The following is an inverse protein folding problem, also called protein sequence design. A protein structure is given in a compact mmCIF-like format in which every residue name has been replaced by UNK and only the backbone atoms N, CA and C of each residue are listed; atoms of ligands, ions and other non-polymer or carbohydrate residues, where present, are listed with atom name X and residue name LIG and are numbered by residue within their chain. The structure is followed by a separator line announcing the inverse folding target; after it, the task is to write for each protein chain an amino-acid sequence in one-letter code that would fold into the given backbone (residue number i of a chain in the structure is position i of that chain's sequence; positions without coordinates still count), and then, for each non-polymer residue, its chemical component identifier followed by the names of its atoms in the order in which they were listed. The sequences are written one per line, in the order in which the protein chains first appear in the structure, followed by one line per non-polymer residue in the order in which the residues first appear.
data_IF_818919010374
#
_entry.id   IF_818919010374
#
_cell.length_a   1.000
_cell.length_b   1.000
_cell.length_c   1.000
_cell.angle_alpha   90.00
_cell.angle_beta   90.00
_cell.angle_gamma   90.00
#
_symmetry.space_group_name_H-M   'P 1'
#
loop_
_entity.id
_entity.type
_entity.pdbx_description
1 polymer ?
#
# COMPACT_ATOMS: atom_id res chain seq x y z
N UNK A 1 -14.17 0.97 17.88
CA UNK A 1 -13.19 2.14 17.71
C UNK A 1 -13.03 0.85 15.83
N UNK A 2 -11.63 1.40 14.82
CA UNK A 2 -12.17 0.79 13.33
C UNK A 2 -10.43 0.18 14.34
N UNK A 3 -10.79 -1.02 13.85
CA UNK A 3 -9.90 -2.68 13.98
C UNK A 3 -8.17 -2.05 13.82
N UNK A 4 -8.60 -1.14 12.88
CA UNK A 4 -7.05 -0.88 12.04
C UNK A 4 -6.41 0.44 12.39
N UNK A 5 -6.84 1.22 13.36
CA UNK A 5 -6.26 2.20 13.61
C UNK A 5 -6.11 2.12 15.06
N UNK A 6 -4.62 2.50 14.86
CA UNK A 6 -3.67 2.56 16.71
C UNK A 6 -4.45 3.83 17.57
N UNK A 7 -5.01 3.71 18.64
CA UNK A 7 -5.32 4.48 19.65
C UNK A 7 -4.54 5.16 19.94
N UNK A 8 -4.20 6.65 20.38
CA UNK A 8 -3.17 7.29 20.80
C UNK A 8 -3.17 6.97 22.77
N UNK A 9 -2.25 5.81 23.42
CA UNK A 9 -2.04 6.18 24.70
C UNK A 9 -0.59 6.44 24.91
N UNK A 10 0.19 6.59 25.83
CA UNK A 10 1.75 6.75 26.20
C UNK A 10 2.50 7.19 24.43
N UNK A 11 2.52 8.43 24.34
CA UNK A 11 3.33 9.41 23.47
C UNK A 11 3.85 10.36 24.50
N UNK A 12 4.06 10.09 26.31
CA UNK A 12 4.35 10.72 26.92
C UNK A 12 5.53 10.45 28.34
N UNK A 13 6.83 9.42 28.35
CA UNK A 13 7.52 9.49 28.94
C UNK A 13 8.54 8.87 29.18
N UNK A 14 9.36 10.62 28.62
CA UNK A 14 10.52 10.43 29.04
C UNK A 14 11.46 11.83 28.60
N UNK A 15 10.84 12.54 30.10
CA UNK A 15 11.96 14.15 30.16
C UNK A 15 11.13 15.14 31.31
N UNK A 16 11.37 14.31 32.29
CA UNK A 16 11.22 14.93 33.76
C UNK A 16 11.99 13.88 34.68
N UNK A 17 13.07 14.61 35.75
CA UNK A 17 13.17 15.95 36.26
C UNK A 17 14.67 16.33 35.98
N UNK A 18 15.78 17.38 36.45
CA UNK A 18 15.39 18.36 37.93
C UNK A 18 14.33 19.33 37.98
N UNK A 19 13.87 19.76 38.59
CA UNK A 19 13.67 20.64 39.03
C UNK A 19 13.77 22.08 40.20
N UNK A 20 14.15 23.45 39.87
CA UNK A 20 13.81 24.41 40.74
C UNK A 20 14.10 25.46 40.21
N UNK A 21 13.49 27.03 40.74
CA UNK A 21 12.30 27.45 41.03
C UNK A 21 12.09 28.94 40.79
N UNK A 22 11.29 29.29 41.83
CA UNK A 22 10.60 31.14 41.78
C UNK A 22 10.20 31.65 40.65
N UNK A 23 8.55 31.66 40.56
CA UNK A 23 8.16 32.55 39.86
C UNK A 23 8.12 34.14 41.29
N UNK A 24 6.89 35.00 41.03
CA UNK A 24 6.93 35.83 40.22
C UNK A 24 6.84 37.38 39.78
N UNK A 25 6.64 38.16 38.94
CA UNK A 25 5.81 39.07 38.90
C UNK A 25 5.53 39.97 37.34
N UNK A 26 3.98 40.19 37.40
CA UNK A 26 4.08 40.73 36.23
C UNK A 26 3.17 42.13 37.13
N UNK A 27 2.55 43.34 36.57
CA UNK A 27 2.37 44.07 35.12
C UNK A 27 2.80 45.35 35.06
N UNK A 28 2.87 45.89 34.23
CA UNK A 28 1.72 47.53 33.16
C UNK A 28 2.25 48.05 32.20
N UNK A 29 1.48 48.81 32.06
CA UNK A 29 1.05 49.42 31.09
C UNK A 29 1.39 50.87 30.47
N UNK A 30 1.77 51.44 29.55
CA UNK A 30 1.52 52.66 29.06
C UNK A 30 1.58 53.34 27.23
N UNK A 31 0.54 53.37 26.74
CA UNK A 31 0.01 54.04 25.95
C UNK A 31 1.17 55.22 25.37
N UNK A 32 0.70 54.82 23.94
CA UNK A 32 0.46 56.19 22.79
C UNK A 32 2.11 56.65 22.25
N UNK A 33 2.03 57.50 21.22
CA UNK A 33 1.04 58.44 20.30
C UNK A 33 1.66 58.61 19.08
N UNK A 34 0.33 59.38 17.86
CA UNK A 34 0.54 59.38 16.59
C UNK A 34 1.19 60.64 16.23
N UNK A 35 1.82 60.57 15.15
CA UNK A 35 1.87 61.47 13.81
C UNK A 35 1.92 61.58 12.47
N UNK A 36 1.48 62.26 11.88
CA UNK A 36 0.46 61.90 10.90
C UNK A 36 1.08 63.19 9.63
N UNK A 37 0.78 63.19 8.17
CA UNK A 37 0.97 64.13 6.98
C UNK A 37 1.88 63.17 6.17
N UNK A 38 1.05 63.02 5.13
CA UNK A 38 0.17 63.82 3.66
C UNK A 38 1.26 64.64 3.30
N UNK A 39 1.42 65.17 2.09
CA UNK A 39 0.60 65.30 0.99
C UNK A 39 0.79 65.02 -0.28
N UNK A 40 0.50 65.18 -1.51
CA UNK A 40 -1.61 65.11 -1.85
C UNK A 40 -1.45 64.77 -3.45
N UNK A 41 -2.37 64.37 -4.17
CA UNK A 41 -2.69 64.24 -5.50
C UNK A 41 -1.82 63.53 -6.71
N UNK A 42 -2.27 63.05 -7.77
CA UNK A 42 -3.25 63.05 -9.06
C UNK A 42 -3.46 62.25 -9.66
N UNK A 43 -4.13 61.67 -11.06
CA UNK A 43 -6.11 62.26 -11.03
C UNK A 43 -6.09 61.12 -12.03
N UNK A 44 -7.91 61.47 -12.81
CA UNK A 44 -8.87 60.55 -13.22
C UNK A 44 -8.43 60.20 -14.54
N UNK A 45 -8.97 58.55 -15.12
CA UNK A 45 -10.29 58.17 -15.00
C UNK A 45 -11.06 59.06 -16.23
N UNK A 46 -12.07 57.74 -17.15
CA UNK A 46 -12.99 58.08 -18.10
C UNK A 46 -13.86 56.40 -18.73
N UNK A 47 -14.82 56.59 -18.88
CA UNK A 47 -15.90 55.38 -19.49
C UNK A 47 -16.58 55.53 -20.34
N UNK A 48 -16.94 54.77 -21.22
CA UNK A 48 -18.49 54.72 -21.96
C UNK A 48 -18.32 53.60 -23.15
N UNK A 49 -19.21 53.46 -23.73
CA UNK A 49 -20.48 51.95 -23.29
C UNK A 49 -21.08 51.42 -24.52
N UNK A 50 -21.33 50.12 -23.90
CA UNK A 50 -22.22 49.25 -24.53
C UNK A 50 -22.24 49.05 -26.51
N UNK A 51 -22.58 48.10 -26.83
CA UNK A 51 -23.37 47.21 -27.01
C UNK A 51 -23.05 45.43 -27.97
N UNK A 52 -24.22 45.57 -27.78
CA UNK A 52 -24.99 43.59 -28.41
C UNK A 52 -23.80 42.97 -28.59
N UNK A 53 -23.93 41.67 -28.18
CA UNK A 53 -24.30 40.29 -29.32
C UNK A 53 -24.05 39.86 -30.69
N UNK A 54 -24.22 37.97 -30.98
CA UNK A 54 -23.31 36.79 -30.32
C UNK A 54 -22.36 35.90 -30.44
N UNK A 55 -21.79 34.85 -29.99
CA UNK A 55 -21.27 34.05 -30.57
C UNK A 55 -21.66 32.92 -29.36
N UNK A 56 -21.86 31.47 -29.86
CA UNK A 56 -22.07 30.32 -28.45
C UNK A 56 -20.62 29.56 -28.01
N UNK A 57 -20.65 29.48 -26.87
CA UNK A 57 -20.01 28.98 -25.97
C UNK A 57 -20.82 27.81 -25.40
N UNK A 58 -20.92 26.64 -25.72
CA UNK A 58 -21.08 25.06 -25.01
C UNK A 58 -19.84 24.74 -24.38
N UNK A 59 -19.72 24.02 -23.54
CA UNK A 59 -18.46 24.02 -22.62
C UNK A 59 -17.71 22.89 -23.08
N UNK A 60 -16.35 22.97 -23.01
CA UNK A 60 -15.15 21.81 -23.46
C UNK A 60 -15.38 20.93 -22.28
N UNK A 61 -15.96 19.88 -22.54
CA UNK A 61 -16.02 18.63 -21.79
C UNK A 61 -14.78 17.64 -21.12
N UNK A 62 -14.14 18.09 -19.95
CA UNK A 62 -13.21 17.41 -19.80
C UNK A 62 -11.97 16.36 -20.62
N UNK A 63 -11.08 16.14 -21.37
CA UNK A 63 -10.41 15.26 -22.28
C UNK A 63 -9.26 14.57 -21.35
N UNK A 64 -9.12 14.70 -20.30
CA UNK A 64 -7.44 14.37 -19.63
C UNK A 64 -7.92 13.67 -18.39
N UNK A 65 -8.66 12.42 -18.44
CA UNK A 65 -8.61 11.45 -17.55
C UNK A 65 -8.10 10.03 -17.91
N UNK A 66 -7.67 9.76 -19.55
CA UNK A 66 -7.17 8.23 -19.68
C UNK A 66 -5.52 8.12 -19.81
N UNK A 67 -4.62 9.23 -18.74
CA UNK A 67 -3.61 9.18 -18.51
C UNK A 67 -3.55 9.57 -17.31
N UNK A 68 -2.69 8.67 -16.32
CA UNK A 68 -2.09 9.02 -15.33
C UNK A 68 -0.57 9.12 -15.53
N UNK A 69 0.45 10.48 -15.05
CA UNK A 69 1.24 10.42 -14.35
C UNK A 69 2.43 9.13 -13.79
N UNK A 70 3.96 9.20 -13.89
CA UNK A 70 4.33 8.48 -13.50
C UNK A 70 4.71 8.79 -12.07
N UNK A 71 4.36 9.95 -11.78
CA UNK A 71 4.37 10.26 -10.49
C UNK A 71 2.93 10.12 -9.84
N UNK A 72 1.67 10.06 -9.88
CA UNK A 72 0.65 9.19 -9.78
C UNK A 72 0.52 8.63 -9.65
N UNK A 73 1.06 7.37 -10.02
CA UNK A 73 0.75 5.80 -10.26
C UNK A 73 1.41 5.49 -8.72
N UNK A 74 2.84 6.23 -8.98
CA UNK A 74 3.57 5.88 -7.32
C UNK A 74 3.31 6.55 -6.15
N UNK A 75 2.43 7.71 -6.19
CA UNK A 75 1.61 8.14 -5.05
C UNK A 75 0.18 6.84 -4.76
N UNK A 76 -0.30 6.68 -6.09
CA UNK A 76 -1.56 5.52 -6.32
C UNK A 76 -1.29 4.74 -5.56
N UNK A 77 -0.08 3.98 -5.87
CA UNK A 77 0.51 2.14 -5.64
C UNK A 77 0.22 2.67 -3.67
N UNK A 78 1.36 3.19 -3.10
CA UNK A 78 1.73 3.64 -1.38
C UNK A 78 0.02 4.22 -0.79
N UNK A 79 -0.70 4.49 -1.60
CA UNK A 79 -2.14 4.97 -0.95
C UNK A 79 -2.67 4.02 0.02
N UNK A 80 -3.43 4.24 0.65
CA UNK A 80 -4.41 2.62 0.94
C UNK A 80 -5.54 3.44 0.27
N UNK A 81 -6.58 2.71 0.28
CA UNK A 81 -7.84 2.32 -0.59
C UNK A 81 -8.77 3.34 0.46
N UNK A 82 -9.25 4.06 -0.13
CA UNK A 82 -10.58 4.72 1.43
C UNK A 82 -11.43 4.11 1.76
N UNK A 83 -11.79 4.25 3.37
CA UNK A 83 -12.93 3.60 3.51
C UNK A 83 -13.93 3.30 2.84
N UNK A 84 -14.61 2.43 3.27
CA UNK A 84 -15.81 1.60 2.42
C UNK A 84 -16.06 1.95 0.99
N UNK A 85 -14.63 1.89 0.81
CA UNK A 85 -14.27 1.64 -0.91
C UNK A 85 -13.44 0.82 -1.35
N UNK A 86 -13.71 -0.35 -2.31
CA UNK A 86 -13.04 -1.67 -2.86
C UNK A 86 -12.61 -1.06 -4.05
N UNK A 87 -11.32 -1.10 -4.19
CA UNK A 87 -10.75 -1.12 -6.03
C UNK A 87 -10.48 -2.33 -6.50
N UNK A 88 -10.77 -2.54 -7.45
CA UNK A 88 -11.07 -3.58 -8.32
C UNK A 88 -10.06 -3.12 -9.49
N UNK A 89 -9.43 -4.53 -9.43
CA UNK A 89 -7.64 -4.88 -10.31
C UNK A 89 -8.43 -6.26 -10.60
N UNK A 90 -7.47 -6.53 -11.80
CA UNK A 90 -6.75 -7.43 -12.50
C UNK A 90 -5.27 -7.35 -12.75
N UNK A 91 -4.87 -8.97 -12.26
CA UNK A 91 -3.88 -9.12 -12.60
C UNK A 91 -3.67 -10.17 -13.75
N UNK A 92 -2.74 -9.76 -14.40
CA UNK A 92 -2.59 -10.51 -15.48
C UNK A 92 -1.01 -11.41 -16.00
N UNK A 93 -0.55 -12.17 -15.82
CA UNK A 93 0.43 -13.14 -15.97
C UNK A 93 0.91 -13.28 -17.16
N UNK A 94 2.36 -12.62 -17.86
CA UNK A 94 2.70 -13.07 -19.17
C UNK A 94 4.54 -13.53 -18.79
N UNK A 95 3.75 -15.26 -19.23
CA UNK A 95 4.79 -15.90 -19.55
C UNK A 95 5.93 -15.67 -20.95
N UNK A 96 6.05 -14.84 -21.41
CA UNK A 96 6.56 -14.56 -23.14
C UNK A 96 8.37 -14.83 -22.41
N UNK A 97 9.05 -15.25 -22.93
CA UNK A 97 10.49 -15.65 -22.50
C UNK A 97 11.13 -17.13 -21.80
N UNK A 98 9.77 -17.37 -21.12
CA UNK A 98 10.36 -18.85 -19.53
C UNK A 98 11.36 -19.59 -20.87
N UNK A 99 10.76 -19.65 -21.57
CA UNK A 99 11.90 -21.17 -22.41
C UNK A 99 13.32 -20.56 -22.09
N UNK A 100 13.51 -19.12 -22.67
CA UNK A 100 14.95 -18.73 -22.14
C UNK A 100 14.92 -18.28 -20.58
N UNK A 101 14.91 -19.17 -19.80
CA UNK A 101 14.71 -19.28 -18.42
C UNK A 101 14.30 -17.50 -17.65
N UNK A 102 13.47 -17.30 -18.15
CA UNK A 102 13.06 -15.76 -17.35
C UNK A 102 11.78 -16.22 -16.91
N UNK A 103 11.90 -15.40 -15.72
CA UNK A 103 10.58 -15.53 -14.52
C UNK A 103 9.67 -15.06 -15.14
N UNK A 104 8.54 -15.45 -15.03
CA UNK A 104 6.91 -14.42 -15.83
C UNK A 104 6.98 -13.18 -14.97
N UNK A 105 6.49 -11.43 -16.10
CA UNK A 105 6.23 -10.64 -15.73
C UNK A 105 4.52 -10.99 -15.44
N UNK A 106 4.33 -9.99 -13.96
CA UNK A 106 2.87 -9.87 -13.66
C UNK A 106 2.48 -8.30 -13.70
N UNK A 107 1.19 -8.01 -14.35
CA UNK A 107 0.98 -6.72 -14.27
C UNK A 107 -0.43 -6.65 -13.79
N UNK A 108 -0.52 -5.40 -12.97
CA UNK A 108 -1.30 -4.64 -12.14
C UNK A 108 -2.31 -3.23 -12.73
N UNK A 109 -3.73 -3.99 -13.31
CA UNK A 109 -4.85 -2.83 -13.98
C UNK A 109 -5.80 -2.68 -12.80
N UNK A 110 -6.12 -1.80 -12.74
CA UNK A 110 -7.46 -1.36 -12.23
C UNK A 110 -8.56 -1.57 -13.42
N UNK A 111 -9.71 -2.04 -12.71
CA UNK A 111 -10.97 -1.92 -13.37
C UNK A 111 -11.53 -0.84 -13.03
N UNK A 112 -12.06 0.06 -14.00
CA UNK A 112 -12.95 1.04 -14.14
C UNK A 112 -14.26 0.54 -14.37
N UNK A 113 -15.37 1.48 -14.22
CA UNK A 113 -16.83 1.03 -14.30
C UNK A 113 -17.61 1.25 -15.42
N UNK A 114 -16.34 2.05 -16.36
CA UNK A 114 -16.43 2.39 -17.56
C UNK A 114 -16.44 1.08 -18.10
N UNK A 115 -15.70 0.04 -17.93
CA UNK A 115 -14.81 -0.95 -18.43
C UNK A 115 -13.65 -1.13 -18.74
N UNK A 116 -13.09 0.27 -19.19
CA UNK A 116 -11.69 0.32 -18.84
C UNK A 116 -10.69 -0.51 -17.62
N UNK A 117 -9.40 -0.21 -18.24
CA UNK A 117 -8.49 -0.34 -17.25
C UNK A 117 -7.50 0.09 -17.33
N UNK A 118 -7.28 0.77 -16.27
CA UNK A 118 -5.93 1.70 -16.36
C UNK A 118 -4.49 0.30 -15.69
N UNK A 119 -3.51 0.94 -16.29
CA UNK A 119 -2.62 -0.02 -15.88
C UNK A 119 -1.79 0.64 -14.83
N UNK A 120 -1.24 -0.27 -13.45
CA UNK A 120 -0.96 0.36 -12.11
C UNK A 120 0.44 0.03 -12.22
N UNK A 121 0.99 -1.21 -12.32
CA UNK A 121 2.14 -1.70 -11.91
C UNK A 121 2.75 -2.79 -12.54
N UNK A 122 3.56 -2.91 -12.50
CA UNK A 122 4.33 -4.16 -12.83
C UNK A 122 5.61 -5.09 -12.28
N UNK A 123 5.05 -6.50 -11.92
CA UNK A 123 6.13 -7.37 -10.96
C UNK A 123 6.85 -8.60 -11.51
N UNK A 124 8.34 -8.67 -11.29
CA UNK A 124 8.88 -9.71 -12.00
C UNK A 124 9.62 -10.77 -10.60
N UNK A 125 9.78 -11.58 -10.68
CA UNK A 125 10.81 -12.20 -10.07
C UNK A 125 12.37 -11.90 -10.96
N UNK A 126 13.48 -11.75 -10.11
CA UNK A 126 15.05 -11.36 -10.51
C UNK A 126 15.53 -13.28 -10.57
N UNK A 127 16.27 -13.09 -11.46
CA UNK A 127 17.39 -14.51 -11.50
C UNK A 127 17.93 -14.23 -10.75
N UNK A 128 19.36 -15.25 -10.83
CA UNK A 128 20.49 -15.20 -9.90
C UNK A 128 20.05 -14.56 -8.12
N UNK A 129 19.07 -14.74 -7.31
CA UNK A 129 19.01 -14.49 -6.24
C UNK A 129 19.01 -15.45 -5.41
N UNK A 130 19.88 -15.92 -4.24
CA UNK A 130 19.86 -16.98 -3.22
C UNK A 130 18.14 -17.29 -2.49
N UNK A 131 17.69 -16.32 -2.49
CA UNK A 131 15.75 -16.65 -2.18
C UNK A 131 15.35 -15.77 -3.36
N UNK A 132 13.78 -15.84 -3.39
CA UNK A 132 13.00 -15.08 -4.05
C UNK A 132 13.06 -13.51 -3.86
N UNK A 133 12.77 -12.99 -5.06
CA UNK A 133 13.23 -11.34 -4.86
C UNK A 133 12.21 -11.13 -6.14
N UNK A 134 11.11 -10.33 -6.11
CA UNK A 134 10.42 -9.59 -7.05
C UNK A 134 10.99 -8.02 -6.92
N UNK A 135 11.17 -7.85 -8.25
CA UNK A 135 10.89 -6.08 -8.54
C UNK A 135 9.73 -5.76 -8.43
N UNK A 136 9.00 -4.78 -8.31
CA UNK A 136 8.07 -3.93 -8.66
C UNK A 136 8.09 -2.66 -9.04
N UNK A 137 7.74 -2.28 -10.03
CA UNK A 137 8.00 -0.96 -11.11
C UNK A 137 6.60 -0.35 -11.61
N UNK A 138 6.21 0.82 -11.60
CA UNK A 138 5.07 1.72 -12.58
C UNK A 138 5.68 2.13 -14.25
N UNK A 139 7.01 0.81 -14.52
CA UNK A 139 7.25 1.10 -16.12
C UNK A 139 6.89 -0.05 -16.18
N UNK A 140 5.78 -0.82 -17.31
CA UNK A 140 5.64 -2.18 -17.54
C UNK A 140 6.44 -2.92 -18.68
N UNK A 141 7.73 -1.49 -18.77
CA UNK A 141 8.95 -2.48 -20.04
C UNK A 141 10.01 -2.30 -19.10
N UNK A 142 10.67 -1.61 -18.17
CA UNK A 142 11.45 -1.02 -16.95
C UNK A 142 11.59 -1.93 -15.91
N UNK A 143 12.07 -2.96 -15.55
CA UNK A 143 12.00 -3.86 -14.14
C UNK A 143 13.72 -3.80 -13.70
N UNK A 144 13.98 -2.35 -12.86
CA UNK A 144 15.28 -2.44 -12.84
C UNK A 144 15.33 -1.99 -11.50
N UNK A 145 16.45 -1.71 -10.55
CA UNK A 145 16.26 -1.39 -9.35
C UNK A 145 16.83 0.44 -9.44
N UNK A 146 17.59 0.59 -10.56
CA UNK A 146 18.26 1.72 -10.49
C UNK A 146 17.72 2.86 -11.77
N UNK A 147 16.34 2.87 -11.45
CA UNK A 147 15.51 3.48 -12.52
C UNK A 147 14.37 4.22 -11.15
N UNK A 148 13.84 5.25 -11.68
CA UNK A 148 12.72 5.98 -10.77
C UNK A 148 11.79 5.06 -10.56
N UNK A 149 10.99 4.84 -11.81
CA UNK A 149 9.86 3.56 -11.68
C UNK A 149 9.64 2.89 -10.52
N UNK A 150 10.96 2.43 -10.11
CA UNK A 150 11.23 1.09 -9.23
C UNK A 150 10.34 1.87 -7.58
N UNK A 151 8.94 1.51 -7.62
CA UNK A 151 8.23 1.68 -6.94
C UNK A 151 8.37 0.42 -5.17
N UNK A 152 8.83 -0.54 -5.08
CA UNK A 152 8.48 -1.79 -4.27
C UNK A 152 9.43 -3.01 -4.67
N UNK A 153 9.49 -4.01 -3.82
CA UNK A 153 10.20 -5.02 -3.56
C UNK A 153 9.89 -6.00 -2.76
N UNK A 154 9.36 -7.65 -3.34
CA UNK A 154 9.11 -8.51 -1.99
C UNK A 154 10.21 -9.15 -2.18
N UNK A 155 10.61 -9.63 -0.98
CA UNK A 155 11.88 -10.43 -0.62
C UNK A 155 11.02 -12.19 0.17
N UNK A 156 11.89 -13.00 -0.30
CA UNK A 156 11.50 -14.70 0.57
C UNK A 156 12.79 -14.57 1.82
N UNK A 157 11.95 -15.53 2.63
CA UNK A 157 13.20 -16.10 3.50
C UNK A 157 13.67 -17.23 2.63
N UNK A 158 14.27 -18.21 3.07
CA UNK A 158 15.37 -19.53 2.20
C UNK A 158 14.11 -20.69 1.93
N UNK A 159 12.80 -20.73 2.70
CA UNK A 159 11.66 -21.67 2.36
C UNK A 159 10.73 -21.31 1.55
N UNK A 160 10.65 -19.79 1.22
CA UNK A 160 9.37 -19.60 0.55
C UNK A 160 8.24 -19.56 1.70
N UNK A 161 8.48 -19.13 2.81
CA UNK A 161 7.50 -19.60 3.92
C UNK A 161 7.46 -18.10 4.72
N UNK A 162 8.12 -17.16 4.78
CA UNK A 162 8.05 -15.64 4.94
C UNK A 162 8.73 -15.17 4.02
N UNK A 163 7.92 -13.65 3.87
CA UNK A 163 8.37 -12.60 3.18
C UNK A 163 8.11 -11.72 3.28
N UNK A 164 8.25 -10.45 3.35
CA UNK A 164 8.24 -9.14 3.81
C UNK A 164 8.67 -8.16 2.20
N UNK A 165 7.88 -7.29 2.59
CA UNK A 165 7.35 -6.02 0.71
C UNK A 165 8.02 -4.96 1.70
N UNK A 166 8.83 -4.45 0.81
CA UNK A 166 9.88 -3.06 0.65
C UNK A 166 9.26 -2.27 -0.16
N UNK A 167 9.68 -1.00 0.33
CA UNK A 167 9.21 0.27 -0.64
C UNK A 167 10.64 0.55 -1.45
N UNK A 168 10.50 1.84 -2.53
CA UNK A 168 12.05 2.17 -3.29
C UNK A 168 12.96 2.35 -2.58
N UNK A 169 12.49 2.54 -1.48
CA UNK A 169 13.98 3.21 -0.30
C UNK A 169 15.40 2.25 0.03
N UNK A 170 16.34 2.58 0.07
CA UNK A 170 17.68 1.94 0.54
C UNK A 170 17.81 1.19 1.58
N UNK A 171 18.53 0.54 1.32
CA UNK A 171 19.25 -0.51 2.57
C UNK A 171 19.84 0.10 3.11
N UNK A 172 20.18 0.36 4.69
CA UNK A 172 21.00 0.84 5.16
C UNK A 172 21.94 -0.31 5.57
N UNK A 173 22.07 -1.49 5.51
CA UNK A 173 23.08 -2.90 5.72
C UNK A 173 23.78 -2.62 4.56
N UNK A 174 23.83 -1.62 3.57
CA UNK A 174 24.59 -1.70 1.96
C UNK A 174 24.76 -0.21 1.56
N UNK A 175 24.66 0.77 2.20
CA UNK A 175 24.80 1.82 2.61
C UNK A 175 24.71 2.78 3.80
N UNK A 176 25.90 2.28 4.13
CA UNK A 176 26.03 3.07 5.68
C UNK A 176 26.32 4.64 5.85
N UNK A 177 26.28 5.33 4.60
CA UNK A 177 26.24 6.54 4.36
C UNK A 177 25.30 7.04 3.22
N UNK A 178 23.53 6.80 3.77
CA UNK A 178 22.82 7.33 3.28
C UNK A 178 22.61 8.55 2.79
N UNK A 179 22.46 9.49 1.53
CA UNK A 179 22.59 10.55 1.71
C UNK A 179 21.14 11.43 2.20
N UNK A 180 21.15 12.92 2.93
CA UNK A 180 19.88 12.98 3.47
C UNK A 180 18.55 13.19 2.15
N UNK A 181 18.90 13.49 0.73
CA UNK A 181 18.05 13.09 0.09
C UNK A 181 18.05 11.96 -0.31
N UNK A 182 18.42 10.34 0.19
CA UNK A 182 17.87 9.46 0.26
C UNK A 182 17.04 8.79 1.15
N UNK A 183 15.75 8.75 1.01
CA UNK A 183 15.23 7.55 1.76
C UNK A 183 15.19 6.21 2.00
N UNK A 184 15.39 6.16 4.04
CA UNK A 184 15.38 4.32 4.05
C UNK A 184 14.36 3.54 4.15
N UNK A 185 14.38 2.89 3.24
CA UNK A 185 13.58 1.57 3.23
C UNK A 185 12.52 1.38 4.65
N UNK A 186 11.14 0.92 4.10
CA UNK A 186 10.14 0.68 4.59
C UNK A 186 9.71 -0.64 4.78
N UNK A 187 9.43 -1.32 5.68
CA UNK A 187 8.41 -2.04 5.46
C UNK A 187 6.78 -2.35 5.30
N UNK A 188 6.86 -2.47 4.59
CA UNK A 188 5.20 -2.22 3.85
C UNK A 188 4.31 -3.08 4.22
N UNK A 189 4.71 -4.72 4.34
CA UNK A 189 3.79 -5.93 4.68
C UNK A 189 5.12 -6.63 4.92
N UNK A 190 4.33 -7.82 5.59
CA UNK A 190 4.77 -9.17 5.75
C UNK A 190 3.92 -10.32 5.32
N UNK A 191 4.24 -11.50 5.11
CA UNK A 191 3.07 -12.57 4.79
C UNK A 191 4.23 -13.95 5.21
N UNK A 192 3.09 -14.46 6.32
CA UNK A 192 3.46 -16.15 6.88
C UNK A 192 2.84 -16.75 6.21
N UNK A 193 2.80 -17.93 5.70
CA UNK A 193 2.28 -19.03 5.29
C UNK A 193 2.76 -20.34 6.34
N UNK A 194 1.68 -20.54 6.76
CA UNK A 194 2.11 -22.02 7.78
C UNK A 194 2.79 -23.22 6.84
N UNK A 195 4.01 -24.03 7.77
CA UNK A 195 4.05 -25.39 7.33
C UNK A 195 3.73 -26.51 8.07
N UNK A 196 3.09 -26.95 6.59
CA UNK A 196 2.52 -28.48 7.27
C UNK A 196 3.27 -29.23 7.76
N UNK A 197 4.07 -28.91 8.78
CA UNK A 197 5.21 -30.15 8.39
C UNK A 197 5.20 -31.70 9.46
N UNK A 198 3.72 -31.88 9.93
CA UNK A 198 2.83 -32.77 10.46
C UNK A 198 1.64 -33.57 9.64
N UNK A 199 1.59 -33.19 8.25
CA UNK A 199 0.91 -33.80 7.37
C UNK A 199 -0.89 -33.39 7.57
N UNK A 200 -1.21 -32.26 8.60
CA UNK A 200 -2.50 -32.09 8.44
C UNK A 200 -2.56 -31.49 7.48
N UNK A 201 -3.86 -32.19 7.17
CA UNK A 201 -4.92 -31.80 5.38
C UNK A 201 -5.77 -30.69 5.73
N UNK A 202 -5.67 -29.58 5.97
CA UNK A 202 -6.28 -28.12 5.48
C UNK A 202 -5.98 -27.14 4.76
N UNK A 203 -7.00 -26.36 4.52
CA UNK A 203 -6.15 -25.19 4.09
C UNK A 203 -5.17 -24.49 4.34
N UNK A 204 -3.98 -23.78 3.67
CA UNK A 204 -2.67 -23.49 4.00
C UNK A 204 -3.35 -22.23 4.68
N UNK A 205 -2.86 -21.90 6.04
CA UNK A 205 -2.95 -20.71 7.01
C UNK A 205 -1.98 -20.01 6.56
N UNK A 206 -2.49 -18.53 6.21
CA UNK A 206 -1.67 -17.12 6.31
C UNK A 206 -1.86 -16.22 6.66
N UNK A 207 -0.89 -15.28 7.12
CA UNK A 207 -1.34 -14.86 8.24
C UNK A 207 0.10 -13.39 7.25
N UNK A 208 -1.06 -11.97 7.36
CA UNK A 208 -0.21 -10.80 7.01
C UNK A 208 -0.60 -9.40 7.48
N UNK A 209 0.92 -9.06 7.54
CA UNK A 209 0.99 -8.30 8.72
C UNK A 209 1.57 -7.06 8.53
N UNK A 210 0.65 -5.76 8.27
CA UNK A 210 1.14 -4.53 7.82
C UNK A 210 1.20 -3.89 9.13
N UNK A 211 1.64 -2.67 8.92
CA UNK A 211 1.52 -1.14 9.63
C UNK A 211 -0.12 -0.94 9.89
N UNK A 212 -0.05 -0.76 11.18
CA UNK A 212 -1.49 0.27 11.26
C UNK A 212 -1.19 1.41 10.80
N UNK A 213 -3.36 2.04 11.24
CA UNK A 213 -2.72 3.31 10.90
C UNK A 213 -3.74 4.48 12.24
N UNK A 214 -3.16 5.55 11.05
CA UNK A 214 -3.24 6.48 12.18
C UNK A 214 -4.43 6.96 12.49
N UNK A 215 -4.90 8.25 12.72
CA UNK A 215 -6.21 8.60 12.84
C UNK A 215 -6.93 9.55 11.83
N UNK A 216 -5.77 10.07 11.23
CA UNK A 216 -5.63 10.84 9.57
C UNK A 216 -6.03 9.45 8.59
N UNK A 217 -6.44 8.25 8.61
CA UNK A 217 -6.51 7.14 7.40
C UNK A 217 -4.65 7.58 7.01
N UNK A 218 -3.41 7.67 7.48
CA UNK A 218 -2.06 7.73 6.99
C UNK A 218 -1.34 6.88 8.19
N UNK A 219 -0.59 5.85 7.27
CA UNK A 219 -0.16 4.36 7.69
C UNK A 219 0.89 5.10 8.49
N UNK A 220 0.91 4.27 9.72
CA UNK A 220 2.89 4.59 10.48
C UNK A 220 3.72 3.89 9.61
N UNK A 221 4.67 4.48 10.07
CA UNK A 221 5.77 4.66 8.97
C UNK A 221 6.91 3.64 10.02
N UNK A 222 7.13 2.41 9.37
CA UNK A 222 7.98 0.97 10.04
C UNK A 222 9.61 1.45 9.25
N UNK A 223 10.40 1.89 9.59
CA UNK A 223 11.81 2.00 9.55
C UNK A 223 12.57 0.73 10.14
N UNK A 224 12.59 -0.50 9.74
CA UNK A 224 13.86 -1.53 10.66
C UNK A 224 15.60 -0.83 10.99
N UNK A 225 15.83 -0.30 11.67
CA UNK A 225 16.98 -0.14 12.32
C UNK A 225 17.71 -1.23 12.48
N UNK A 226 17.27 -2.50 12.87
CA UNK A 226 18.01 -3.47 13.10
C UNK A 226 16.69 -4.86 12.88
N UNK A 227 17.34 -6.25 13.19
CA UNK A 227 16.21 -7.02 12.68
C UNK A 227 14.97 -7.17 13.88
N UNK A 228 15.22 -6.28 15.65
CA UNK A 228 14.36 -7.03 16.56
C UNK A 228 12.85 -5.60 15.88
N UNK A 229 13.18 -4.87 15.08
CA UNK A 229 12.11 -3.52 14.74
C UNK A 229 11.65 -3.87 13.60
N UNK A 230 11.86 -5.13 12.65
CA UNK A 230 11.19 -5.41 11.37
C UNK A 230 9.65 -6.09 11.98
N UNK A 231 8.60 -6.64 10.44
CA UNK A 231 7.19 -7.10 10.91
C UNK A 231 7.47 -7.85 11.44
N UNK A 232 8.12 -8.74 11.06
CA UNK A 232 8.30 -10.44 11.50
C UNK A 232 8.68 -10.63 12.81
N UNK A 233 10.03 -10.08 13.24
CA UNK A 233 10.32 -10.25 14.49
C UNK A 233 9.39 -9.20 15.29
N UNK A 234 8.86 -8.44 15.36
CA UNK A 234 7.93 -7.45 16.13
C UNK A 234 6.67 -8.64 16.10
N UNK A 235 6.06 -9.42 15.36
CA UNK A 235 5.38 -10.04 15.51
C UNK A 235 5.44 -10.98 15.60
N UNK A 236 6.19 -11.67 15.98
CA UNK A 236 7.00 -12.72 16.01
C UNK A 236 7.23 -13.24 17.65
N UNK A 237 7.57 -12.12 18.68
CA UNK A 237 7.58 -11.82 20.20
C UNK A 237 6.57 -10.77 20.30
N UNK A 238 4.88 -11.19 19.92
CA UNK A 238 4.52 -10.60 20.49
C UNK A 238 4.23 -9.10 20.24
N UNK A 239 5.03 -8.36 20.00
CA UNK A 239 5.19 -6.84 19.97
C UNK A 239 4.01 -6.40 18.99
N UNK A 240 2.89 -6.55 19.10
CA UNK A 240 1.73 -5.89 18.09
C UNK A 240 1.45 -4.36 18.28
N UNK A 241 1.92 -3.53 18.68
CA UNK A 241 2.22 -2.36 18.69
C UNK A 241 2.21 -1.23 17.28
N UNK A 242 1.29 -0.52 16.73
CA UNK A 242 1.12 -0.09 15.44
C UNK A 242 1.09 -1.04 14.31
N UNK A 243 1.00 -2.75 14.35
CA UNK A 243 0.74 -3.79 13.64
C UNK A 243 -0.79 -3.95 13.86
N UNK A 244 -1.18 -4.28 12.42
CA UNK A 244 -2.56 -4.80 12.14
C UNK A 244 -2.15 -6.21 11.45
N UNK A 245 -2.61 -7.42 11.94
CA UNK A 245 -2.13 -8.83 12.12
C UNK A 245 -3.84 -9.14 11.16
N UNK A 246 -3.67 -9.65 9.78
CA UNK A 246 -4.88 -9.79 9.13
C UNK A 246 -4.15 -11.86 8.66
N UNK A 247 -5.80 -12.28 8.69
CA UNK A 247 -5.78 -13.77 8.09
C UNK A 247 -6.69 -13.92 7.17
N UNK A 248 -5.88 -14.81 6.38
CA UNK A 248 -7.16 -15.37 5.36
C UNK A 248 -8.44 -16.45 6.07
N UNK A 249 -9.44 -15.35 5.24
CA UNK A 249 -10.33 -16.25 5.94
C UNK A 249 -10.49 -18.10 5.94
N UNK A 250 -11.53 -18.49 6.05
CA UNK A 250 -11.55 -19.93 6.45
C UNK A 250 -12.50 -20.22 5.48
N UNK A 251 -12.20 -20.94 4.49
CA UNK A 251 -13.49 -21.61 4.05
C UNK A 251 -14.94 -22.12 4.35
N UNK A 252 -16.46 -21.55 3.97
CA UNK A 252 -17.73 -22.45 4.60
C UNK A 252 -17.26 -23.80 4.04
N UNK A 253 -18.48 -24.09 4.94
CA UNK A 253 -18.63 -25.95 4.03
C UNK A 253 -20.16 -25.47 3.25
N UNK A 254 -19.95 -26.02 1.95
CA UNK A 254 -21.18 -26.05 0.87
C UNK A 254 -21.46 -27.41 1.13
N UNK A 255 -22.70 -27.73 1.76
CA UNK A 255 -23.56 -29.03 1.39
C UNK A 255 -23.94 -29.41 0.05
N UNK A 256 -24.31 -28.67 -1.04
CA UNK A 256 -24.91 -28.74 -2.05
C UNK A 256 -23.59 -29.56 -3.16
N UNK A 257 -22.14 -28.57 -2.87
CA UNK A 257 -21.25 -29.11 -3.71
C UNK A 257 -20.59 -30.30 -2.79
N UNK A 258 -20.72 -30.65 -1.29
CA UNK A 258 -20.08 -31.42 -0.43
C UNK A 258 -18.36 -30.90 -0.48
N UNK A 259 -18.58 -29.24 -0.19
CA UNK A 259 -17.02 -29.16 -0.25
C UNK A 259 -16.39 -27.63 0.33
N UNK A 260 -15.69 -27.43 0.89
CA UNK A 260 -14.88 -26.02 1.12
C UNK A 260 -15.02 -25.06 0.19
N UNK A 261 -15.59 -24.03 0.50
CA UNK A 261 -15.73 -22.60 -0.80
C UNK A 261 -15.86 -21.37 -0.01
N UNK A 262 -15.50 -20.13 -0.84
CA UNK A 262 -15.37 -18.89 -0.33
C UNK A 262 -16.20 -18.29 -1.40
N UNK A 263 -17.06 -17.36 -0.57
CA UNK A 263 -17.84 -16.23 -1.59
C UNK A 263 -17.11 -15.00 -2.50
N UNK A 264 -17.02 -15.37 -3.42
CA UNK A 264 -16.24 -14.27 -4.13
C UNK A 264 -16.85 -12.95 -4.80
N UNK A 265 -18.38 -13.08 -4.97
CA UNK A 265 -19.26 -12.59 -5.77
C UNK A 265 -18.90 -11.97 -6.84
N UNK A 266 -18.76 -13.48 -7.61
CA UNK A 266 -18.17 -13.80 -9.42
C UNK A 266 -17.22 -13.11 -9.48
N UNK A 267 -16.19 -12.23 -8.82
CA UNK A 267 -14.94 -11.60 -9.11
C UNK A 267 -13.94 -13.17 -9.36
N UNK A 268 -14.37 -14.26 -8.85
CA UNK A 268 -13.07 -15.51 -8.82
C UNK A 268 -14.51 -16.46 -9.60
N UNK A 269 -13.71 -17.25 -10.84
CA UNK A 269 -14.50 -18.22 -11.21
C UNK A 269 -14.17 -19.47 -11.69
N UNK A 270 -12.58 -19.47 -11.45
CA UNK A 270 -12.14 -20.71 -11.39
C UNK A 270 -11.62 -21.11 -10.37
N UNK A 271 -11.89 -22.35 -9.85
CA UNK A 271 -11.15 -23.07 -8.29
C UNK A 271 -9.42 -22.99 -8.36
N UNK A 272 -8.87 -23.28 -7.24
CA UNK A 272 -7.73 -22.87 -7.44
C UNK A 272 -6.98 -22.77 -5.84
N UNK A 273 -6.21 -23.25 -5.28
CA UNK A 273 -5.55 -23.46 -3.75
C UNK A 273 -4.91 -22.16 -4.01
N UNK A 274 -4.98 -21.34 -4.87
CA UNK A 274 -4.56 -19.33 -4.88
C UNK A 274 -6.13 -19.29 -4.65
N UNK A 275 -6.45 -19.41 -4.64
CA UNK A 275 -7.91 -18.17 -4.41
C UNK A 275 -8.34 -18.14 -2.93
N UNK A 276 -8.04 -16.89 -2.33
CA UNK A 276 -8.64 -16.66 -0.97
C UNK A 276 -8.70 -15.05 -0.39
N UNK A 277 -9.13 -14.95 0.45
CA UNK A 277 -10.06 -13.56 1.41
C UNK A 277 -8.86 -13.32 2.37
N UNK A 278 -8.83 -11.94 2.46
CA UNK A 278 -7.67 -11.71 3.62
C UNK A 278 -9.21 -10.29 4.48
N UNK A 279 -8.74 -11.20 5.57
CA UNK A 279 -10.12 -10.29 6.88
C UNK A 279 -8.77 -10.27 7.94
N UNK A 280 -9.96 -9.05 8.98
CA UNK A 280 -9.40 -8.77 10.00
C UNK A 280 -9.87 -9.94 11.37
N UNK A 281 -9.18 -10.40 12.16
CA UNK A 281 -9.62 -11.65 12.95
C UNK A 281 -11.20 -11.44 13.72
N UNK A 282 -11.34 -9.73 14.44
CA UNK A 282 -12.20 -9.44 14.72
C UNK A 282 -13.77 -9.03 13.92
N UNK A 283 -13.35 -9.01 12.89
CA UNK A 283 -14.35 -8.79 11.86
C UNK A 283 -14.01 -9.72 10.29
N UNK A 284 -14.64 -10.87 10.48
CA UNK A 284 -14.60 -11.56 9.46
C UNK A 284 -15.40 -11.55 8.16
N UNK A 285 -16.39 -10.22 8.32
CA UNK A 285 -17.17 -10.19 7.07
C UNK A 285 -16.67 -8.90 6.20
N UNK A 286 -15.96 -8.06 6.45
CA UNK A 286 -14.99 -7.29 5.85
C UNK A 286 -13.12 -7.68 5.60
N UNK A 287 -14.13 -7.60 4.11
CA UNK A 287 -12.97 -8.64 3.29
C UNK A 287 -11.63 -7.44 2.62
N UNK A 288 -10.55 -7.06 3.37
CA UNK A 288 -9.68 -6.57 3.29
C UNK A 288 -9.36 -6.47 1.91
N UNK A 289 -8.63 -7.95 1.40
CA UNK A 289 -8.61 -8.08 0.74
C UNK A 289 -9.19 -9.42 -0.20
N UNK A 290 -9.42 -9.42 -1.73
CA UNK A 290 -9.82 -11.04 -2.14
C UNK A 290 -8.54 -10.88 -3.64
N UNK A 291 -8.45 -12.21 -3.82
CA UNK A 291 -7.88 -13.01 -5.10
C UNK A 291 -7.82 -13.76 -5.22
N UNK A 292 -8.45 -14.42 -6.99
CA UNK A 292 -8.23 -15.83 -7.11
C UNK A 292 -8.63 -15.81 -9.00
N UNK A 293 -8.39 -17.15 -9.26
CA UNK A 293 -8.29 -17.37 -10.83
C UNK A 293 -9.47 -17.09 -11.88
N UNK A 294 -9.50 -16.42 -12.67
CA UNK A 294 -10.70 -16.19 -13.63
C UNK A 294 -10.10 -17.01 -15.13
N UNK A 295 -9.15 -16.73 -15.74
CA UNK A 295 -8.37 -17.66 -16.60
C UNK A 295 -7.54 -18.43 -16.47
N UNK A 296 -6.28 -19.03 -17.49
CA UNK A 296 -5.47 -19.55 -16.82
C UNK A 296 -4.10 -18.74 -16.46
N UNK A 297 -4.32 -17.42 -16.55
CA UNK A 297 -3.03 -15.87 -16.96
C UNK A 297 -3.48 -14.73 -16.38
N UNK A 298 -5.23 -14.91 -16.20
CA UNK A 298 -5.46 -13.93 -15.54
C UNK A 298 -6.60 -13.92 -13.97
N UNK A 299 -6.60 -13.19 -13.22
CA UNK A 299 -7.11 -13.29 -11.90
C UNK A 299 -7.07 -12.17 -11.52
N UNK A 300 -8.43 -11.92 -10.83
CA UNK A 300 -8.99 -10.66 -10.09
C UNK A 300 -8.44 -10.58 -8.57
N UNK A 301 -7.95 -9.44 -8.10
CA UNK A 301 -7.29 -8.66 -6.88
C UNK A 301 -7.99 -7.60 -6.74
N UNK A 302 -8.88 -7.55 -5.61
CA UNK A 302 -9.52 -6.25 -5.03
C UNK A 302 -8.93 -6.09 -3.63
N UNK A 303 -8.98 -5.12 -3.37
CA UNK A 303 -8.79 -4.33 -2.13
C UNK A 303 -9.46 -3.35 -1.36
N UNK A 304 -9.21 -3.24 -0.35
CA UNK A 304 -10.23 -1.84 0.62
C UNK A 304 -9.21 -1.98 1.96
N UNK A 305 -9.46 -0.08 2.57
CA UNK A 305 -8.86 -0.21 3.79
C UNK A 305 -8.65 -1.22 4.59
N UNK A 306 -7.59 -1.22 5.07
CA UNK A 306 -6.35 -0.19 4.88
C UNK A 306 -5.42 -0.52 4.23
N UNK A 307 -5.43 -1.38 2.69
CA UNK A 307 -4.31 -1.55 2.05
C UNK A 307 -4.48 -0.96 1.15
N UNK A 308 -3.19 -0.55 0.51
CA UNK A 308 -2.73 0.26 -0.75
C UNK A 308 -2.81 -1.17 -1.82
N UNK A 309 -2.33 -0.84 -2.75
CA UNK A 309 -2.11 -1.87 -4.50
C UNK A 309 -0.90 -2.21 -4.27
N UNK A 310 0.32 -1.28 -3.91
CA UNK A 310 1.49 -2.05 -3.93
C UNK A 310 1.71 -3.65 -2.74
N UNK A 311 0.95 -3.12 -1.81
CA UNK A 311 0.61 -4.55 -0.27
C UNK A 311 0.07 -5.39 -1.44
N UNK A 312 -1.07 -5.16 -1.96
CA UNK A 312 -2.15 -6.39 -2.15
C UNK A 312 -1.74 -7.07 -3.29
N UNK A 313 -0.84 -6.23 -4.56
CA UNK A 313 -0.32 -6.65 -5.59
C UNK A 313 0.92 -7.41 -4.81
N UNK A 314 1.70 -7.41 -3.44
CA UNK A 314 3.10 -8.00 -3.14
C UNK A 314 2.42 -9.18 -2.76
N UNK A 315 1.37 -9.47 -1.72
CA UNK A 315 0.87 -10.46 -1.35
C UNK A 315 0.07 -11.16 -2.64
N UNK A 316 -0.62 -10.59 -3.67
CA UNK A 316 -0.33 -12.09 -5.00
C UNK A 316 0.68 -12.16 -5.10
N UNK A 317 1.93 -11.66 -5.67
CA UNK A 317 3.10 -12.24 -6.16
C UNK A 317 3.59 -13.56 -4.90
N UNK A 318 3.55 -12.98 -3.26
CA UNK A 318 3.70 -14.44 -2.83
C UNK A 318 2.94 -15.11 -2.91
N UNK A 319 1.57 -15.58 -3.11
CA UNK A 319 0.44 -16.85 -3.68
C UNK A 319 1.70 -17.56 -4.93
N UNK A 320 2.19 -16.76 -5.76
CA UNK A 320 2.15 -17.27 -7.25
C UNK A 320 3.52 -18.27 -6.85
N UNK A 321 4.77 -17.94 -5.56
CA UNK A 321 5.91 -18.23 -5.08
C UNK A 321 6.13 -19.89 -5.09
N UNK A 322 6.45 -20.50 -5.50
CA UNK A 322 6.49 -21.58 -4.78
C UNK A 322 7.32 -21.94 -3.42
N UNK A 323 6.78 -22.64 -2.72
CA UNK A 323 6.91 -23.43 -1.12
C UNK A 323 7.40 -24.06 -0.73
N UNK A 324 8.96 -24.73 -0.65
CA UNK A 324 9.84 -25.73 -0.19
C UNK A 324 9.20 -26.74 0.69
N UNK A 325 8.21 -25.75 1.55
CA UNK A 325 8.00 -26.47 2.95
C UNK A 325 6.52 -26.73 2.92
N UNK A 326 5.35 -26.63 2.03
CA UNK A 326 3.83 -26.29 2.16
C UNK A 326 3.50 -27.17 1.61
N UNK A 327 4.13 -27.75 -0.04
CA UNK A 327 3.62 -28.75 -0.76
C UNK A 327 2.37 -29.85 -0.44
#
# INVERSE_FOLDING_TARGET
MCPFSVSEKNLQEVTMSETESAEPASPKIKDKSNKSHDDDDDDDDEVEERSQKPVSKSPRRNKQLDTLSVEDLEKFAVQPAPRDVTIQCRVTRDRRGMEKGIYPTYYLHMEKDDGKRVFLMAGRKRKKCKTSNYLISTDPTNLSKDTNSYIGKLRSNVLGTKFTVYDGGENPEKKPFIKECESIRQELAAICYETNVLGFRGPRKMTVIIPGMLENDERVAIHPKNDLETLLMRHGNGNTDKLVTLVNKFPSWNEQTNSYVLNFHGRVTQASVKNFQIIHPDNEDYIVMQFGRVAEDVFSMDYSFPMCALQAFAITLSSFDGKLACE
#
